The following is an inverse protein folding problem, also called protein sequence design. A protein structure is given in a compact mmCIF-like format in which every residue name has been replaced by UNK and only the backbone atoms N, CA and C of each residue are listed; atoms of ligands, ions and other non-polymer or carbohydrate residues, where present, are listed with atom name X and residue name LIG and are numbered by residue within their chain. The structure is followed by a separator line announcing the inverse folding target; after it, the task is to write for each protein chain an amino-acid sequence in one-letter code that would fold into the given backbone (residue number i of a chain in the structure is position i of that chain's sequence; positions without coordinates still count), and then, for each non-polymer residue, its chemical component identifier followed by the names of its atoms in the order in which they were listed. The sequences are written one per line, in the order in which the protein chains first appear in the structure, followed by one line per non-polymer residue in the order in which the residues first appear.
data_IF_790167608670
#
_entry.id   IF_790167608670
#
_cell.length_a   1.000
_cell.length_b   1.000
_cell.length_c   1.000
_cell.angle_alpha   90.00
_cell.angle_beta   90.00
_cell.angle_gamma   90.00
#
_symmetry.space_group_name_H-M   'P 1'
#
loop_
_entity.id
_entity.type
_entity.pdbx_description
1 polymer ?
#
# COMPACT_ATOMS: atom_id res chain seq x y z
N UNK A 1 36.03 -62.44 -38.81
CA UNK A 1 35.55 -62.13 -37.51
C UNK A 1 35.33 -60.80 -37.97
N UNK A 2 35.45 -59.82 -38.84
CA UNK A 2 36.02 -58.20 -39.43
C UNK A 2 34.93 -57.79 -39.73
N UNK A 3 33.95 -58.13 -40.56
CA UNK A 3 32.69 -57.61 -41.28
C UNK A 3 31.94 -57.26 -39.95
N UNK A 4 31.31 -57.94 -38.82
CA UNK A 4 30.50 -56.97 -38.12
C UNK A 4 31.17 -55.78 -37.00
N UNK A 5 32.67 -55.53 -36.90
CA UNK A 5 32.74 -54.57 -36.53
C UNK A 5 32.74 -53.47 -37.16
N UNK A 6 32.60 -53.42 -38.89
CA UNK A 6 32.88 -52.77 -39.44
C UNK A 6 30.94 -52.08 -39.32
N UNK A 7 30.32 -53.13 -39.47
CA UNK A 7 29.05 -52.77 -39.19
C UNK A 7 28.39 -51.93 -38.28
N UNK A 8 29.44 -52.38 -37.01
CA UNK A 8 29.13 -51.70 -36.18
C UNK A 8 29.18 -50.27 -35.99
N UNK A 9 30.82 -49.93 -36.29
CA UNK A 9 31.36 -48.72 -36.32
C UNK A 9 30.69 -47.73 -37.58
N UNK A 10 30.17 -48.07 -38.38
CA UNK A 10 29.34 -47.84 -39.61
C UNK A 10 28.16 -47.35 -38.73
N UNK A 11 27.15 -47.66 -38.38
CA UNK A 11 26.29 -47.91 -37.48
C UNK A 11 26.63 -46.57 -36.45
N UNK A 12 27.47 -46.77 -35.86
CA UNK A 12 28.02 -45.50 -34.68
C UNK A 12 27.94 -44.34 -35.13
N UNK A 13 28.74 -44.47 -36.44
CA UNK A 13 29.42 -43.18 -37.47
C UNK A 13 27.77 -42.65 -37.73
N UNK A 14 27.04 -43.18 -38.15
CA UNK A 14 25.80 -42.43 -38.64
C UNK A 14 24.70 -42.60 -37.72
N UNK A 15 25.13 -42.97 -36.58
CA UNK A 15 23.88 -42.39 -35.25
C UNK A 15 24.90 -41.29 -35.20
N UNK A 16 25.82 -40.80 -34.89
CA UNK A 16 26.82 -39.75 -34.40
C UNK A 16 26.18 -38.32 -35.12
N UNK A 17 26.61 -38.64 -36.57
CA UNK A 17 25.76 -37.53 -37.76
C UNK A 17 24.61 -37.36 -37.39
N UNK A 18 23.54 -38.19 -37.20
CA UNK A 18 21.97 -38.17 -36.97
C UNK A 18 21.82 -37.71 -35.60
N UNK A 19 23.00 -37.67 -34.52
CA UNK A 19 22.75 -36.76 -33.19
C UNK A 19 22.82 -35.61 -33.33
N UNK A 20 24.52 -34.88 -34.07
CA UNK A 20 24.54 -33.82 -34.15
C UNK A 20 23.41 -33.04 -35.21
N UNK A 21 22.77 -33.72 -36.13
CA UNK A 21 21.80 -33.03 -36.56
C UNK A 21 20.74 -32.87 -35.78
N UNK A 22 20.42 -33.65 -34.88
CA UNK A 22 19.20 -33.60 -33.75
C UNK A 22 19.41 -32.34 -33.05
N UNK A 23 20.72 -32.07 -32.55
CA UNK A 23 20.81 -30.90 -31.93
C UNK A 23 20.93 -29.27 -32.49
N UNK A 24 21.34 -29.64 -33.76
CA UNK A 24 21.26 -28.73 -34.44
C UNK A 24 20.18 -27.90 -34.83
N UNK A 25 18.45 -28.89 -35.39
CA UNK A 25 17.80 -28.71 -35.60
C UNK A 25 16.88 -28.33 -34.09
N UNK A 26 17.07 -28.62 -33.39
CA UNK A 26 16.42 -28.54 -31.49
C UNK A 26 17.35 -27.33 -31.16
N UNK A 27 18.35 -26.82 -31.79
CA UNK A 27 18.98 -25.57 -31.40
C UNK A 27 18.23 -23.97 -31.98
N UNK A 28 17.57 -24.63 -33.48
CA UNK A 28 17.60 -23.61 -34.13
C UNK A 28 15.50 -23.49 -33.47
N UNK A 29 15.24 -24.63 -33.69
CA UNK A 29 13.80 -24.53 -32.82
C UNK A 29 13.71 -23.87 -31.81
N UNK A 30 14.79 -23.53 -31.00
CA UNK A 30 14.83 -23.07 -29.72
C UNK A 30 14.84 -21.60 -29.70
N UNK A 31 16.01 -21.94 -30.94
CA UNK A 31 16.21 -19.76 -31.13
C UNK A 31 15.04 -19.08 -31.78
N UNK A 32 14.34 -19.82 -32.56
CA UNK A 32 12.72 -19.63 -33.39
C UNK A 32 12.25 -18.99 -31.78
N UNK A 33 11.81 -20.46 -30.80
CA UNK A 33 10.81 -19.79 -29.97
C UNK A 33 11.20 -18.78 -29.02
N UNK A 34 12.16 -18.88 -28.84
CA UNK A 34 12.68 -17.42 -27.93
C UNK A 34 12.51 -15.68 -28.50
N UNK A 35 12.80 -15.97 -30.08
CA UNK A 35 12.54 -14.62 -30.71
C UNK A 35 10.74 -14.44 -30.81
N UNK A 36 10.15 -15.74 -31.02
CA UNK A 36 8.46 -15.64 -31.05
C UNK A 36 8.20 -15.16 -29.65
N UNK A 37 8.89 -15.58 -27.82
CA UNK A 37 8.55 -15.03 -26.93
C UNK A 37 8.63 -13.87 -26.26
N UNK A 38 10.02 -13.49 -27.37
CA UNK A 38 10.87 -11.89 -27.15
C UNK A 38 9.74 -11.02 -27.85
N UNK A 39 9.22 -11.05 -28.65
CA UNK A 39 8.18 -10.29 -29.34
C UNK A 39 7.28 -10.74 -28.87
N UNK A 40 6.47 -11.43 -28.32
CA UNK A 40 5.39 -11.20 -27.01
C UNK A 40 5.34 -10.42 -25.56
N UNK A 41 6.44 -10.83 -25.29
CA UNK A 41 7.16 -10.37 -23.84
C UNK A 41 7.13 -8.64 -23.63
N UNK A 42 7.67 -8.17 -25.46
CA UNK A 42 7.87 -6.38 -25.96
C UNK A 42 5.89 -6.49 -26.01
N UNK A 43 5.18 -7.03 -26.35
CA UNK A 43 4.40 -6.44 -26.73
C UNK A 43 3.08 -6.53 -25.81
N UNK A 44 3.04 -7.55 -24.51
CA UNK A 44 2.92 -7.37 -23.24
C UNK A 44 3.41 -5.92 -22.79
N UNK A 45 4.42 -6.15 -22.59
CA UNK A 45 5.01 -4.71 -21.55
C UNK A 45 4.53 -3.37 -22.32
N UNK A 46 4.87 -3.41 -23.60
CA UNK A 46 4.06 -1.85 -24.29
C UNK A 46 2.27 -1.84 -23.56
N UNK A 47 1.54 -3.28 -23.80
CA UNK A 47 0.14 -3.09 -23.45
C UNK A 47 -0.03 -2.60 -21.77
N UNK A 48 1.29 -3.38 -21.02
CA UNK A 48 0.98 -2.93 -19.55
C UNK A 48 1.02 -1.58 -19.50
N UNK A 49 1.87 -1.02 -19.98
CA UNK A 49 2.33 0.78 -20.14
C UNK A 49 1.58 1.32 -20.41
N UNK A 50 1.11 0.93 -21.35
CA UNK A 50 -0.43 2.17 -21.93
C UNK A 50 -1.76 1.78 -21.09
N UNK A 51 -1.99 0.77 -20.53
CA UNK A 51 -2.84 0.58 -19.28
C UNK A 51 -2.93 0.94 -18.04
N UNK A 52 -1.32 1.13 -17.60
CA UNK A 52 -0.81 1.97 -16.57
C UNK A 52 -1.12 3.14 -16.67
N UNK A 53 -0.72 3.74 -17.97
CA UNK A 53 -0.93 5.12 -18.31
C UNK A 53 -2.39 5.80 -18.05
N UNK A 54 -2.98 5.02 -18.66
CA UNK A 54 -4.62 5.27 -19.01
C UNK A 54 -5.02 5.17 -17.22
N UNK A 55 -4.74 4.50 -16.59
CA UNK A 55 -5.07 4.26 -15.21
C UNK A 55 -4.78 5.41 -14.37
N UNK A 56 -3.79 6.27 -14.66
CA UNK A 56 -3.05 7.05 -13.53
C UNK A 56 -3.64 8.47 -14.01
N UNK A 57 -3.87 8.48 -15.43
CA UNK A 57 -4.80 9.88 -15.86
C UNK A 57 -6.10 9.66 -15.28
N UNK A 58 -6.98 8.64 -15.51
CA UNK A 58 -7.83 8.67 -15.25
C UNK A 58 -8.34 8.72 -13.40
N UNK A 59 -7.40 8.57 -12.94
CA UNK A 59 -7.79 8.37 -10.90
C UNK A 59 -7.29 10.12 -10.98
N UNK A 60 -6.62 10.44 -11.40
CA UNK A 60 -6.16 11.69 -11.21
C UNK A 60 -6.96 12.65 -11.39
N UNK A 61 -7.82 12.64 -12.61
CA UNK A 61 -8.59 13.05 -13.30
C UNK A 61 -10.01 13.06 -12.48
N UNK A 62 -10.51 11.80 -11.76
CA UNK A 62 -11.47 11.31 -11.00
C UNK A 62 -11.70 11.93 -9.74
N UNK A 63 -10.29 12.09 -8.81
CA UNK A 63 -10.27 12.23 -8.05
C UNK A 63 -10.03 14.19 -7.84
N UNK A 64 -9.78 14.87 -8.92
CA UNK A 64 -9.56 16.58 -8.96
C UNK A 64 -11.73 16.53 -9.03
N UNK A 65 -11.50 15.92 -9.75
CA UNK A 65 -13.63 16.79 -10.01
C UNK A 65 -14.34 16.36 -8.72
N UNK A 66 -13.83 14.45 -8.47
CA UNK A 66 -14.69 14.31 -6.72
C UNK A 66 -14.47 15.61 -5.65
N UNK A 67 -12.86 16.28 -5.83
CA UNK A 67 -12.75 17.38 -5.00
C UNK A 67 -13.36 18.33 -5.03
N UNK A 68 -13.21 19.27 -6.43
CA UNK A 68 -13.63 19.82 -6.44
C UNK A 68 -15.70 20.07 -6.32
N UNK A 69 -16.03 19.00 -6.45
CA UNK A 69 -17.53 18.88 -5.89
C UNK A 69 -17.92 19.31 -4.57
N UNK A 70 -17.07 18.22 -3.59
CA UNK A 70 -16.86 18.60 -2.25
C UNK A 70 -16.43 19.68 -1.40
N UNK A 71 -15.50 20.22 -1.99
CA UNK A 71 -15.11 21.51 -1.52
C UNK A 71 -15.70 22.83 -2.41
N UNK A 72 -16.13 22.37 -3.68
CA UNK A 72 -16.63 23.94 -3.61
C UNK A 72 -17.79 24.63 -3.04
N UNK A 73 -18.65 23.75 -2.29
CA UNK A 73 -19.73 24.14 -1.75
C UNK A 73 -19.04 25.13 -0.41
N UNK A 74 -17.81 24.37 0.24
CA UNK A 74 -17.58 24.60 1.08
C UNK A 74 -16.76 26.16 0.88
N UNK A 75 -16.10 26.27 -0.04
CA UNK A 75 -15.96 27.35 -0.17
C UNK A 75 -16.85 28.35 -0.62
N UNK A 76 -17.58 28.56 -0.96
CA UNK A 76 -18.69 29.21 -1.49
C UNK A 76 -19.55 29.43 -0.49
N UNK A 77 -19.30 29.35 0.68
CA UNK A 77 -20.03 29.73 2.12
C UNK A 77 -19.14 30.05 3.24
N UNK A 78 -17.85 30.32 3.03
CA UNK A 78 -16.64 31.65 3.53
C UNK A 78 -17.18 32.82 3.92
N UNK A 79 -18.11 33.67 2.69
CA UNK A 79 -18.56 35.25 2.78
C UNK A 79 -19.28 35.38 3.85
N UNK A 80 -19.88 34.09 4.30
CA UNK A 80 -21.01 34.71 5.41
C UNK A 80 -20.61 33.99 7.04
N UNK A 81 -18.95 33.78 7.20
CA UNK A 81 -18.70 32.96 8.54
C UNK A 81 -17.77 33.68 9.50
N UNK A 82 -17.46 35.14 8.60
CA UNK A 82 -17.04 36.29 9.86
C UNK A 82 -17.57 36.45 11.12
N UNK A 83 -18.62 35.89 11.55
CA UNK A 83 -19.60 36.30 12.89
C UNK A 83 -19.59 34.73 13.51
N UNK A 84 -18.28 33.70 13.46
CA UNK A 84 -17.92 32.95 14.69
C UNK A 84 -17.14 33.63 15.54
N UNK A 85 -17.39 33.77 16.80
CA UNK A 85 -16.40 34.55 17.69
C UNK A 85 -15.40 33.26 18.79
N UNK A 86 -14.46 33.01 18.68
CA UNK A 86 -13.79 32.64 19.16
C UNK A 86 -13.47 30.73 18.57
N UNK A 87 -13.42 30.78 17.57
CA UNK A 87 -13.43 29.34 16.73
C UNK A 87 -11.51 28.93 16.53
N UNK A 88 -10.57 28.80 17.67
CA UNK A 88 -9.07 28.84 17.06
C UNK A 88 -9.20 26.94 16.46
N UNK A 89 -9.42 27.05 14.84
CA UNK A 89 -9.53 26.20 14.23
C UNK A 89 -7.65 26.34 14.01
N UNK A 90 -6.78 25.03 15.55
CA UNK A 90 -6.14 24.72 14.82
C UNK A 90 -5.54 23.69 14.14
N UNK A 91 -4.66 23.41 13.38
CA UNK A 91 -4.19 22.91 12.27
C UNK A 91 -4.62 21.50 12.47
N UNK A 92 -4.58 20.78 13.49
CA UNK A 92 -5.52 19.60 13.88
C UNK A 92 -7.05 19.20 13.82
N UNK A 93 -7.96 20.05 13.66
CA UNK A 93 -9.10 20.04 13.42
C UNK A 93 -9.37 18.93 12.10
N UNK A 94 -8.45 18.95 11.25
CA UNK A 94 -8.99 17.88 9.99
C UNK A 94 -7.81 16.30 10.50
N UNK A 95 -7.73 16.01 11.75
CA UNK A 95 -7.43 15.13 11.94
C UNK A 95 -8.27 13.83 11.84
N UNK A 96 -7.49 13.34 10.92
CA UNK A 96 -8.31 11.20 11.04
C UNK A 96 -8.39 10.57 12.31
N UNK A 97 -8.00 11.16 13.32
CA UNK A 97 -7.78 10.65 14.63
C UNK A 97 -7.95 11.66 15.64
N UNK A 98 -9.01 12.20 16.22
CA UNK A 98 -9.15 13.96 16.86
C UNK A 98 -9.04 13.05 18.02
N UNK A 99 -8.12 14.31 19.03
CA UNK A 99 -7.59 14.00 20.05
C UNK A 99 -8.26 14.53 21.27
N UNK A 100 -8.87 13.91 22.36
CA UNK A 100 -9.47 14.46 23.39
C UNK A 100 -8.72 14.33 24.28
N UNK A 101 -8.76 15.86 25.02
CA UNK A 101 -7.98 15.95 26.47
C UNK A 101 -8.70 15.44 27.78
N UNK A 102 -8.17 15.09 28.73
CA UNK A 102 -8.40 15.00 30.24
C UNK A 102 -9.12 16.11 30.29
N UNK A 103 -10.09 16.88 31.19
CA UNK A 103 -10.48 17.99 31.72
C UNK A 103 -11.04 17.51 33.52
N UNK A 104 -11.35 18.54 33.79
CA UNK A 104 -12.65 18.41 34.98
C UNK A 104 -13.69 17.69 34.96
N UNK A 105 -14.28 17.95 33.52
CA UNK A 105 -16.00 17.15 33.18
C UNK A 105 -16.04 15.44 32.69
N UNK A 106 -14.48 15.55 32.64
CA UNK A 106 -14.40 14.46 31.55
C UNK A 106 -12.89 13.49 31.62
N UNK A 107 -12.96 12.18 31.99
CA UNK A 107 -11.96 11.52 32.81
C UNK A 107 -11.15 11.83 33.50
N UNK A 108 -11.78 12.66 34.70
CA UNK A 108 -11.46 13.51 35.93
C UNK A 108 -9.99 13.16 36.57
N UNK A 109 -10.05 11.25 36.77
CA UNK A 109 -9.21 10.59 36.92
C UNK A 109 -7.71 10.36 36.51
N UNK A 110 -7.90 10.95 35.06
CA UNK A 110 -6.78 10.95 34.21
C UNK A 110 -6.51 12.23 33.88
N UNK A 111 -6.46 13.46 34.77
CA UNK A 111 -6.26 14.88 34.31
C UNK A 111 -4.52 14.77 34.65
N UNK A 112 -3.10 14.80 33.68
CA UNK A 112 -1.84 15.05 34.53
C UNK A 112 -1.33 13.74 34.43
N UNK A 113 -2.52 12.94 33.80
CA UNK A 113 -1.49 10.81 34.02
C UNK A 113 -0.67 11.04 32.46
N UNK A 114 0.38 10.54 32.40
CA UNK A 114 1.19 10.20 31.64
C UNK A 114 0.99 9.16 30.49
N UNK A 115 -0.09 8.09 31.50
CA UNK A 115 -0.73 7.36 30.48
C UNK A 115 -2.11 7.74 29.75
N UNK A 116 -2.54 8.27 29.71
CA UNK A 116 -3.61 9.19 29.10
C UNK A 116 -3.37 9.31 27.49
N UNK A 117 -4.18 8.69 26.53
CA UNK A 117 -4.02 8.73 25.40
C UNK A 117 -5.15 9.54 24.74
N UNK A 118 -6.38 9.19 25.10
CA UNK A 118 -6.81 10.12 24.35
C UNK A 118 -7.70 10.41 23.21
N UNK A 119 -7.20 9.30 22.45
CA UNK A 119 -7.09 9.43 21.24
C UNK A 119 -8.58 8.62 20.58
N UNK A 120 -9.01 8.96 19.06
CA UNK A 120 -10.42 8.51 18.72
C UNK A 120 -9.84 7.25 17.90
N UNK A 121 -10.66 6.27 17.50
CA UNK A 121 -10.18 5.03 16.66
C UNK A 121 -11.60 4.56 16.19
N UNK A 122 -12.33 5.40 14.99
CA UNK A 122 -12.93 5.13 14.09
C UNK A 122 -14.10 5.63 15.50
N UNK A 123 -15.27 5.20 15.68
CA UNK A 123 -16.03 5.40 16.52
C UNK A 123 -16.06 5.01 18.13
N UNK A 124 -14.66 4.79 18.60
CA UNK A 124 -14.30 4.93 19.64
C UNK A 124 -13.04 5.09 20.79
N UNK A 125 -13.11 5.73 21.57
CA UNK A 125 -12.22 6.69 22.32
C UNK A 125 -11.09 5.75 23.03
N UNK A 126 -9.79 5.50 22.63
CA UNK A 126 -9.20 5.31 23.87
C UNK A 126 -8.73 6.28 24.73
N UNK A 127 -8.59 5.85 26.16
CA UNK A 127 -8.43 7.13 27.15
C UNK A 127 -7.29 6.77 27.69
N UNK A 128 -7.21 5.69 28.04
CA UNK A 128 -6.16 5.25 28.77
C UNK A 128 -5.16 3.72 28.16
N UNK A 129 -3.67 4.39 28.19
CA UNK A 129 -2.92 2.59 27.84
C UNK A 129 -3.14 2.02 28.89
N UNK A 130 -3.26 2.09 30.70
CA UNK A 130 -3.60 1.02 30.78
C UNK A 130 -5.01 1.00 31.56
N UNK A 131 -6.52 1.77 31.43
CA UNK A 131 -7.47 1.71 31.14
C UNK A 131 -7.77 1.85 30.17
N UNK A 132 -8.30 1.56 29.10
CA UNK A 132 -8.89 1.41 27.76
C UNK A 132 -10.14 2.73 27.64
N UNK A 133 -11.37 2.41 28.50
CA UNK A 133 -12.46 3.16 28.57
C UNK A 133 -12.41 4.16 29.86
N UNK A 134 -11.12 4.29 30.54
CA UNK A 134 -10.86 5.06 31.71
C UNK A 134 -10.90 4.65 32.94
N UNK A 135 -10.76 5.52 33.74
CA UNK A 135 -11.03 4.93 35.16
C UNK A 135 -12.22 5.75 35.71
N UNK A 136 -13.09 5.30 36.44
CA UNK A 136 -14.74 5.94 36.72
C UNK A 136 -14.38 6.57 38.48
N UNK A 137 -14.02 5.91 38.78
CA UNK A 137 -13.44 6.49 40.17
C UNK A 137 -12.61 7.94 40.39
N UNK A 138 -12.94 8.52 40.93
CA UNK A 138 -12.08 10.10 41.30
C UNK A 138 -10.28 10.25 41.15
N UNK A 139 -9.92 8.68 41.70
CA UNK A 139 -8.08 8.56 41.91
C UNK A 139 -7.90 7.28 40.82
N UNK A 140 -7.19 7.13 39.92
CA UNK A 140 -6.75 6.37 39.21
C UNK A 140 -5.78 5.26 39.39
N UNK A 141 -5.55 4.47 40.27
CA UNK A 141 -4.70 3.31 40.81
C UNK A 141 -3.77 3.40 40.10
N UNK A 142 -3.68 3.52 38.59
CA UNK A 142 -2.00 3.31 37.57
C UNK A 142 -1.94 4.77 37.40
N UNK A 143 -2.66 6.16 38.26
CA UNK A 143 -2.44 7.12 38.23
C UNK A 143 -0.63 7.29 38.07
N UNK A 144 0.22 8.12 37.11
CA UNK A 144 1.41 8.54 37.07
C UNK A 144 1.50 9.97 36.48
N UNK A 145 1.90 10.82 37.25
CA UNK A 145 2.10 12.36 36.53
C UNK A 145 3.66 12.58 36.41
N UNK A 146 3.98 13.11 35.82
CA UNK A 146 5.19 13.95 35.01
C UNK A 146 5.59 14.73 36.77
N UNK A 147 6.68 13.87 37.23
CA UNK A 147 7.10 14.58 38.55
C UNK A 147 8.30 15.80 37.75
N UNK A 148 8.08 16.72 37.44
CA UNK A 148 8.79 17.69 37.24
C UNK A 148 9.72 18.28 38.65
N UNK A 149 10.82 17.59 38.90
CA UNK A 149 11.73 17.97 39.95
C UNK A 149 12.60 19.39 39.62
#
# INVERSE_FOLDING_TARGET
MEDWQKDFLNMLETVTVEFEQFFQDVGEVVESVADELGEVFETVVEEIENTVEEIENTIVTEIDQYLEIFFEPIVEIEPELEEIPNYNVTENDFSINPKVEATSTNHTACVGCRHFHGQVYGRNLLVCAMHPYGWDDENCPDWEGDNWD
#
